data_IF_207816492498
#
_entry.id   IF_207816492498
#
_cell.length_a   1.000
_cell.length_b   1.000
_cell.length_c   1.000
_cell.angle_alpha   90.00
_cell.angle_beta   90.00
_cell.angle_gamma   90.00
#
_symmetry.space_group_name_H-M   'P 1'
#
loop_
_entity.id
_entity.type
_entity.pdbx_description
1 polymer ?
#
# COMPACT_ATOMS: atom_id res chain seq x y z
N UNK A 1 6.32 -1.11 25.01
CA UNK A 1 6.08 -1.73 23.74
C UNK A 1 4.24 -1.51 23.96
N UNK A 2 3.63 -2.42 24.62
CA UNK A 2 1.99 -2.81 23.65
C UNK A 2 1.42 -1.31 24.51
N UNK A 3 1.47 -0.99 25.70
CA UNK A 3 0.62 0.43 26.07
C UNK A 3 1.03 1.41 25.30
N UNK A 4 2.71 2.06 25.09
CA UNK A 4 2.80 2.93 24.08
C UNK A 4 2.58 2.57 22.52
N UNK A 5 2.27 1.63 21.92
CA UNK A 5 1.86 1.20 20.69
C UNK A 5 0.02 1.31 20.39
N UNK A 6 -0.17 0.97 21.65
CA UNK A 6 -1.80 1.34 21.71
C UNK A 6 -2.22 2.80 22.32
N UNK A 7 -1.81 3.90 23.09
CA UNK A 7 -1.76 4.92 22.84
C UNK A 7 -1.41 5.96 21.30
N UNK A 8 -0.29 5.00 20.51
CA UNK A 8 -0.43 6.15 19.19
C UNK A 8 -1.64 5.31 18.29
N UNK A 9 -1.64 4.00 18.29
CA UNK A 9 -3.42 3.45 17.73
C UNK A 9 -4.45 4.49 17.90
N UNK A 10 -4.75 4.57 19.13
CA UNK A 10 -5.91 5.32 19.96
C UNK A 10 -5.74 7.26 18.99
N UNK A 11 -4.53 7.52 19.01
CA UNK A 11 -4.36 8.63 18.63
C UNK A 11 -4.89 9.16 17.33
N UNK A 12 -4.55 7.63 16.31
CA UNK A 12 -4.73 7.74 15.36
C UNK A 12 -6.09 7.32 14.51
N UNK A 13 -6.42 6.32 15.60
CA UNK A 13 -8.46 5.96 15.55
C UNK A 13 -8.77 7.49 15.68
N UNK A 14 -8.71 8.09 16.33
CA UNK A 14 -9.64 9.70 17.13
C UNK A 14 -9.49 10.81 15.88
N UNK A 15 -7.77 10.72 15.57
CA UNK A 15 -7.63 11.79 14.49
C UNK A 15 -8.45 11.49 13.21
N UNK A 16 -8.61 10.53 12.57
CA UNK A 16 -9.03 9.69 11.34
C UNK A 16 -10.18 9.14 11.43
N UNK A 17 -10.55 9.23 12.05
CA UNK A 17 -11.96 8.64 12.40
C UNK A 17 -13.45 9.67 11.85
N UNK A 18 -13.15 10.44 12.07
CA UNK A 18 -14.10 12.11 11.35
C UNK A 18 -14.21 11.85 9.70
N UNK A 19 -13.28 11.43 9.42
CA UNK A 19 -12.79 11.84 7.55
C UNK A 19 -12.90 10.09 7.26
N UNK A 20 -13.03 8.93 8.03
CA UNK A 20 -13.23 7.56 7.91
C UNK A 20 -14.86 7.73 7.80
N UNK A 21 -15.41 8.18 8.52
CA UNK A 21 -17.33 7.98 8.82
C UNK A 21 -17.32 8.82 7.51
N UNK A 22 -16.85 9.99 7.10
CA UNK A 22 -17.75 10.73 6.31
C UNK A 22 -17.29 10.04 4.85
N UNK A 23 -15.96 9.54 4.73
CA UNK A 23 -15.97 8.43 3.30
C UNK A 23 -16.58 7.35 3.25
N UNK A 24 -16.85 6.78 4.41
CA UNK A 24 -17.78 5.47 5.11
C UNK A 24 -19.09 6.02 4.65
N UNK A 25 -19.78 6.99 5.00
CA UNK A 25 -21.20 7.80 4.63
C UNK A 25 -20.78 7.64 3.08
N UNK A 26 -20.19 8.59 2.46
CA UNK A 26 -20.39 8.95 1.05
C UNK A 26 -20.63 6.93 0.38
N UNK A 27 -19.69 6.79 0.47
CA UNK A 27 -19.53 5.02 -0.26
C UNK A 27 -20.90 4.38 0.25
N UNK A 28 -21.73 5.01 1.49
CA UNK A 28 -22.72 4.28 1.53
C UNK A 28 -24.20 4.47 0.79
N UNK A 29 -24.07 5.85 0.65
CA UNK A 29 -24.91 6.47 0.02
C UNK A 29 -24.30 6.76 -1.62
N UNK A 30 -23.31 5.91 -2.23
CA UNK A 30 -23.22 6.21 -3.45
C UNK A 30 -23.97 4.74 -4.36
N UNK A 31 -24.81 5.09 -4.90
CA UNK A 31 -25.62 3.70 -5.67
C UNK A 31 -24.28 2.45 -6.23
N UNK A 32 -24.63 1.73 -6.12
CA UNK A 32 -24.09 0.12 -6.30
C UNK A 32 -23.44 0.08 -8.14
N UNK A 33 -24.62 0.73 -9.31
CA UNK A 33 -24.46 0.63 -10.36
C UNK A 33 -23.18 2.02 -10.32
N UNK A 34 -22.60 2.77 -9.54
CA UNK A 34 -21.84 3.69 -9.99
C UNK A 34 -20.42 3.05 -9.21
N UNK A 35 -19.93 1.95 -10.33
CA UNK A 35 -18.40 1.13 -9.73
C UNK A 35 -17.60 2.23 -9.58
N UNK A 36 -17.31 3.29 -10.72
CA UNK A 36 -16.07 3.73 -10.56
C UNK A 36 -16.16 4.97 -9.66
N UNK A 37 -17.06 5.32 -9.03
CA UNK A 37 -17.29 6.48 -7.83
C UNK A 37 -17.09 6.23 -6.49
N UNK A 38 -17.24 4.91 -6.33
CA UNK A 38 -17.18 4.20 -5.03
C UNK A 38 -15.83 3.17 -5.17
N UNK A 39 -14.69 3.35 -6.39
CA UNK A 39 -13.57 2.98 -6.14
C UNK A 39 -12.58 4.40 -6.02
N UNK A 40 -13.56 5.56 -6.52
CA UNK A 40 -12.89 6.68 -5.82
C UNK A 40 -12.56 7.12 -4.74
N UNK A 41 -13.82 6.78 -3.97
CA UNK A 41 -14.54 7.00 -2.64
C UNK A 41 -13.37 6.07 -1.48
N UNK A 42 -12.84 4.89 -2.18
CA UNK A 42 -12.26 4.09 -1.47
C UNK A 42 -10.68 4.28 -1.75
N UNK A 43 -9.77 4.83 -2.80
CA UNK A 43 -8.77 5.29 -3.05
C UNK A 43 -8.64 6.72 -2.06
N UNK A 44 -9.39 7.70 -2.39
CA UNK A 44 -9.57 8.68 -1.80
C UNK A 44 -9.50 8.56 0.11
N UNK A 45 -10.29 7.74 0.53
CA UNK A 45 -10.48 7.36 1.71
C UNK A 45 -8.55 6.59 2.49
N UNK A 46 -8.05 5.52 1.63
CA UNK A 46 -6.35 5.10 1.41
C UNK A 46 -5.74 6.01 1.73
N UNK A 47 -5.74 7.07 0.57
CA UNK A 47 -5.14 8.35 0.60
C UNK A 47 -5.39 9.20 1.99
N UNK A 48 -6.46 9.34 2.53
CA UNK A 48 -6.56 9.92 3.66
C UNK A 48 -5.63 9.05 4.71
N UNK A 49 -5.70 7.59 4.80
CA UNK A 49 -5.29 6.86 6.22
C UNK A 49 -4.23 6.98 5.68
N UNK A 50 -3.11 6.75 4.69
CA UNK A 50 -1.79 6.45 4.35
C UNK A 50 -1.14 7.80 4.98
N UNK A 51 -1.67 9.40 4.47
CA UNK A 51 -1.37 10.55 4.89
C UNK A 51 -1.12 11.13 6.37
N UNK A 52 -2.42 10.55 6.94
CA UNK A 52 -2.64 11.05 8.32
C UNK A 52 -1.58 10.45 8.82
N UNK A 53 -0.86 8.91 8.57
CA UNK A 53 0.18 8.33 9.39
C UNK A 53 1.35 9.11 9.28
N UNK A 54 1.94 10.41 8.90
CA UNK A 54 2.92 11.05 8.73
C UNK A 54 2.89 12.20 9.81
N UNK A 55 1.92 12.89 10.06
CA UNK A 55 2.27 13.80 10.96
C UNK A 55 1.93 13.18 12.37
N UNK A 56 1.58 11.69 12.67
CA UNK A 56 1.57 11.26 13.97
C UNK A 56 2.97 10.52 14.16
N UNK A 57 3.77 10.49 13.33
CA UNK A 57 5.02 9.89 12.75
C UNK A 57 4.97 8.34 13.28
N UNK A 58 3.71 7.95 12.90
CA UNK A 58 3.65 6.52 12.25
C UNK A 58 4.84 6.27 11.39
N UNK A 59 5.11 6.62 10.27
CA UNK A 59 5.82 7.13 9.15
C UNK A 59 6.71 8.28 8.57
N UNK A 60 7.68 7.99 7.55
CA UNK A 60 8.21 8.84 6.73
C UNK A 60 9.34 8.51 6.17
N UNK A 61 9.53 9.70 5.14
CA UNK A 61 10.34 9.07 3.89
C UNK A 61 11.81 9.72 4.17
N UNK A 62 12.56 9.90 4.06
CA UNK A 62 13.64 10.38 4.55
C UNK A 62 14.58 10.72 2.80
N UNK A 63 15.23 11.58 2.79
CA UNK A 63 16.42 12.53 1.74
C UNK A 63 16.42 11.45 1.08
N UNK A 64 17.16 10.28 1.48
CA UNK A 64 17.91 9.05 0.87
C UNK A 64 16.58 8.12 0.24
N UNK A 65 15.00 8.67 0.20
CA UNK A 65 14.30 7.78 0.19
C UNK A 65 13.90 6.73 0.66
N UNK A 66 14.42 6.76 1.44
CA UNK A 66 14.20 5.76 2.73
C UNK A 66 12.88 5.91 3.32
N UNK A 67 11.97 4.52 3.46
CA UNK A 67 10.74 4.26 3.87
C UNK A 67 11.05 4.27 5.52
N UNK A 68 10.60 5.24 6.64
CA UNK A 68 11.07 5.22 8.14
C UNK A 68 9.46 4.60 8.28
N UNK A 69 9.15 3.50 9.24
CA UNK A 69 8.30 3.44 9.65
C UNK A 69 8.15 3.10 11.98
N UNK A 70 7.43 3.37 12.14
CA UNK A 70 7.13 3.37 13.58
C UNK A 70 8.15 2.57 14.36
N UNK A 71 8.88 2.57 14.94
CA UNK A 71 9.67 1.56 16.12
C UNK A 71 8.62 0.67 16.36
N UNK A 72 7.49 0.47 16.65
CA UNK A 72 6.83 -0.17 17.52
C UNK A 72 6.55 -1.39 16.71
N UNK A 73 6.89 -2.70 17.07
CA UNK A 73 6.58 -3.70 15.70
C UNK A 73 4.84 -3.94 16.06
N UNK A 74 4.29 -3.98 17.38
CA UNK A 74 3.00 -4.02 17.81
C UNK A 74 1.71 -2.97 16.41
N UNK A 75 2.44 -1.78 16.81
CA UNK A 75 1.84 -0.98 15.91
C UNK A 75 1.59 -1.08 14.49
N UNK A 76 2.52 -1.58 13.67
CA UNK A 76 3.20 -2.20 12.22
C UNK A 76 2.26 -4.00 12.11
N UNK A 77 2.22 -4.61 12.85
CA UNK A 77 1.30 -5.58 13.00
C UNK A 77 0.22 -5.25 13.46
N UNK A 78 -0.66 -4.62 14.31
CA UNK A 78 -2.03 -4.26 14.10
C UNK A 78 -2.30 -2.89 12.96
N UNK A 79 -1.71 -2.40 12.10
CA UNK A 79 -2.15 -1.79 11.04
C UNK A 79 -1.89 -2.74 9.88
N UNK A 80 -1.56 -3.37 9.68
CA UNK A 80 -1.02 -4.81 8.38
C UNK A 80 -2.40 -5.27 8.66
N UNK A 81 -2.68 -6.14 9.86
CA UNK A 81 -3.99 -6.58 10.42
C UNK A 81 -4.94 -5.99 10.24
N UNK A 82 -5.17 -4.98 10.49
CA UNK A 82 -6.44 -3.97 10.16
C UNK A 82 -6.63 -3.68 8.47
N UNK A 83 -5.81 -3.80 7.91
CA UNK A 83 -5.37 -3.82 6.29
C UNK A 83 -6.00 -4.67 5.89
N UNK A 84 -5.78 -6.13 6.03
CA UNK A 84 -6.18 -7.75 6.02
C UNK A 84 -7.44 -7.57 6.30
N UNK A 85 -8.21 -7.44 7.07
CA UNK A 85 -9.50 -7.11 7.94
C UNK A 85 -10.21 -5.84 7.05
N UNK A 86 -9.88 -4.92 6.43
CA UNK A 86 -10.40 -4.10 6.03
C UNK A 86 -11.07 -4.72 4.37
N UNK A 87 -9.76 -5.68 3.58
CA UNK A 87 -10.15 -6.55 2.26
C UNK A 87 -10.82 -7.67 2.75
N UNK A 88 -10.86 -7.67 3.79
CA UNK A 88 -12.09 -8.63 4.14
C UNK A 88 -13.60 -8.47 4.49
N UNK A 89 -13.87 -7.21 5.17
CA UNK A 89 -14.81 -6.41 4.88
C UNK A 89 -15.11 -5.55 3.63
N UNK A 90 -14.26 -5.70 2.76
CA UNK A 90 -14.93 -4.62 1.31
C UNK A 90 -15.27 -6.10 0.42
N UNK A 91 -14.44 -7.11 0.48
CA UNK A 91 -15.28 -8.71 0.17
C UNK A 91 -16.73 -8.34 0.02
N UNK A 92 -17.04 -8.79 1.24
CA UNK A 92 -18.67 -9.02 1.96
C UNK A 92 -19.67 -7.63 2.13
N UNK A 93 -19.22 -6.47 1.31
CA UNK A 93 -19.40 -5.07 1.55
C UNK A 93 -19.72 -4.68 -0.15
N UNK A 94 -18.91 -4.94 -0.42
CA UNK A 94 -18.83 -4.06 -2.32
C UNK A 94 -18.33 -5.34 -2.94
N UNK A 95 -19.27 -6.83 -3.01
CA UNK A 95 -19.19 -7.57 -3.95
C UNK A 95 -19.46 -7.10 -5.60
N UNK A 96 -19.32 -6.23 -5.66
CA UNK A 96 -19.77 -5.85 -6.89
C UNK A 96 -18.17 -5.32 -7.33
N UNK A 97 -17.49 -4.86 -6.50
CA UNK A 97 -15.82 -4.39 -7.05
C UNK A 97 -15.29 -5.94 -6.57
N UNK A 98 -15.73 -6.44 -5.86
CA UNK A 98 -14.71 -8.09 -5.74
C UNK A 98 -14.84 -8.34 -6.81
N UNK A 99 -16.07 -8.64 -7.79
CA UNK A 99 -15.74 -9.38 -9.31
C UNK A 99 -15.20 -8.49 -9.73
N UNK A 100 -14.50 -7.83 -9.74
CA UNK A 100 -13.65 -7.39 -10.78
C UNK A 100 -12.10 -7.81 -10.82
N UNK A 101 -12.01 -8.33 -9.08
CA UNK A 101 -10.54 -9.15 -8.74
C UNK A 101 -10.32 -10.29 -9.83
N UNK A 102 -9.08 -10.11 -9.62
CA UNK A 102 -8.64 -11.51 -10.32
C UNK A 102 -6.90 -11.68 -9.87
N UNK A 103 -7.32 -12.52 -8.77
CA UNK A 103 -6.45 -12.57 -7.66
C UNK A 103 -4.70 -13.34 -8.10
N UNK A 104 -5.46 -14.68 -8.83
CA UNK A 104 -4.34 -15.31 -9.40
C UNK A 104 -4.52 -15.52 -11.40
N UNK A 105 -3.93 -15.35 -11.96
CA UNK A 105 -3.88 -16.18 -13.25
C UNK A 105 -2.41 -17.07 -14.11
N UNK A 106 -2.88 -17.66 -14.27
CA UNK A 106 -2.03 -19.14 -14.79
C UNK A 106 -1.41 -19.82 -13.55
N UNK A 107 -0.54 -19.88 -13.80
CA UNK A 107 0.14 -21.19 -12.41
C UNK A 107 0.36 -20.13 -10.99
N UNK A 108 -0.44 -20.42 -9.99
CA UNK A 108 0.11 -19.60 -9.18
C UNK A 108 1.09 -19.03 -8.39
N UNK A 109 1.76 -20.43 -8.18
CA UNK A 109 3.13 -20.63 -7.70
C UNK A 109 4.53 -19.87 -8.56
N UNK A 110 4.37 -19.73 -9.81
CA UNK A 110 5.47 -19.23 -10.77
C UNK A 110 4.81 -17.11 -10.73
N UNK A 111 3.56 -17.44 -10.25
CA UNK A 111 3.21 -15.73 -10.22
C UNK A 111 3.50 -15.52 -8.82
N UNK A 112 3.86 -16.13 -8.16
CA UNK A 112 3.87 -15.68 -6.07
C UNK A 112 5.95 -15.22 -6.48
N UNK A 113 6.45 -16.51 -7.24
CA UNK A 113 7.80 -16.32 -7.43
C UNK A 113 8.01 -15.02 -8.77
N UNK A 114 7.53 -14.56 -9.42
CA UNK A 114 7.68 -13.53 -10.09
C UNK A 114 7.17 -12.50 -9.58
N UNK A 115 6.16 -12.33 -8.13
CA UNK A 115 6.07 -11.45 -7.69
C UNK A 115 7.03 -10.99 -6.49
N UNK A 116 7.55 -11.90 -6.08
CA UNK A 116 8.84 -11.60 -4.85
C UNK A 116 10.40 -11.22 -5.68
N UNK A 117 10.55 -11.93 -6.97
CA UNK A 117 11.44 -11.61 -7.90
C UNK A 117 11.79 -9.75 -8.28
N UNK A 118 10.14 -9.61 -8.32
CA UNK A 118 10.18 -8.34 -8.97
C UNK A 118 10.20 -7.34 -8.04
N UNK A 119 9.90 -7.80 -6.91
CA UNK A 119 10.03 -6.76 -5.38
C UNK A 119 11.15 -6.82 -5.11
N UNK A 120 12.29 -7.65 -5.51
CA UNK A 120 13.39 -7.72 -4.87
C UNK A 120 14.27 -6.96 -6.19
N UNK A 121 13.66 -7.21 -7.19
CA UNK A 121 14.64 -6.32 -8.45
C UNK A 121 14.56 -4.22 -8.15
N UNK A 122 13.00 -4.07 -7.35
CA UNK A 122 12.83 -2.77 -7.17
C UNK A 122 13.85 -2.62 -5.99
N UNK A 123 13.34 -3.28 -4.46
CA UNK A 123 13.93 -2.88 -3.33
C UNK A 123 15.47 -3.24 -2.55
N UNK A 124 16.06 -4.39 -3.50
CA UNK A 124 17.67 -4.89 -3.19
C UNK A 124 18.49 -3.30 -4.13
N UNK A 125 17.95 -2.81 -5.08
CA UNK A 125 18.74 -2.12 -5.50
C UNK A 125 19.14 -0.47 -4.75
N UNK A 126 17.67 -0.51 -4.77
CA UNK A 126 17.14 1.19 -3.11
C UNK A 126 18.24 0.70 -1.85
N UNK A 127 17.72 -0.67 -1.38
CA UNK A 127 18.54 -0.84 -0.56
C UNK A 127 20.32 -1.08 -0.26
N UNK A 128 20.39 -1.77 -1.36
CA UNK A 128 22.04 -1.44 -1.38
C UNK A 128 22.50 0.22 -1.05
N UNK A 129 21.69 1.06 -2.35
CA UNK A 129 21.99 2.40 -2.40
C UNK A 129 21.50 3.69 -1.58
N UNK A 130 20.47 3.25 -0.56
CA UNK A 130 20.60 3.57 0.58
C UNK A 130 21.64 2.81 1.94
N UNK A 131 22.25 2.13 1.69
CA UNK A 131 23.56 1.48 2.63
C UNK A 131 22.47 1.34 3.89
N UNK A 132 21.33 0.60 3.53
CA UNK A 132 20.50 -0.16 4.83
C UNK A 132 21.34 -1.55 5.34
N UNK A 133 22.25 -1.22 6.51
CA UNK A 133 22.49 -2.71 6.91
C UNK A 133 21.63 -2.98 8.37
N UNK A 134 20.95 -3.95 8.37
CA UNK A 134 20.14 -5.01 9.37
C UNK A 134 21.26 -4.52 10.54
N UNK A 135 22.20 -4.72 10.60
CA UNK A 135 23.44 -5.45 11.50
C UNK A 135 23.53 -4.15 12.96
N UNK A 136 23.32 -2.51 11.88
CA UNK A 136 23.59 -1.74 12.08
C UNK A 136 22.48 -0.95 12.93
N UNK A 137 21.27 -1.64 12.25
CA UNK A 137 20.11 -1.30 12.85
C UNK A 137 19.33 -1.74 14.61
N UNK A 138 19.50 -1.13 15.50
CA UNK A 138 19.23 -1.82 16.75
C UNK A 138 17.90 -1.79 16.97
N UNK A 139 17.92 -2.97 17.16
CA UNK A 139 16.58 -4.03 17.35
C UNK A 139 15.87 -4.59 16.25
N UNK A 140 16.52 -4.62 14.99
CA UNK A 140 15.67 -4.91 13.74
C UNK A 140 15.18 -6.04 13.90
N UNK A 141 15.63 -7.01 14.37
CA UNK A 141 14.96 -8.57 14.82
C UNK A 141 13.94 -8.91 15.12
N UNK A 142 13.52 -7.69 16.30
CA UNK A 142 12.66 -7.37 16.99
C UNK A 142 11.66 -7.12 16.45
N UNK A 143 11.65 -5.67 15.06
CA UNK A 143 10.94 -5.01 14.78
C UNK A 143 10.56 -5.53 13.35
N UNK A 144 11.39 -6.36 13.03
CA UNK A 144 11.24 -6.85 11.60
C UNK A 144 9.59 -7.49 11.82
N UNK A 145 9.22 -8.78 12.63
CA UNK A 145 7.95 -9.12 12.47
C UNK A 145 6.85 -8.27 12.14
N UNK A 146 6.48 -7.09 13.50
CA UNK A 146 5.51 -6.56 12.83
C UNK A 146 5.87 -5.56 11.49
N UNK A 147 6.82 -5.31 11.21
CA UNK A 147 6.68 -4.90 9.54
C UNK A 147 6.74 -5.84 8.56
N UNK A 148 6.77 -7.05 8.58
CA UNK A 148 6.58 -7.83 7.62
C UNK A 148 5.20 -7.92 7.49
N UNK A 149 4.48 -8.70 8.42
CA UNK A 149 2.84 -8.11 8.76
C UNK A 149 2.22 -6.35 7.84
N UNK A 150 2.79 -5.77 8.37
CA UNK A 150 2.39 -4.09 7.79
C UNK A 150 2.89 -4.43 6.10
N UNK A 151 3.96 -4.56 6.25
CA UNK A 151 4.03 -4.74 4.48
C UNK A 151 3.46 -5.54 3.66
N UNK A 152 3.12 -6.59 3.95
CA UNK A 152 2.23 -7.61 3.31
C UNK A 152 0.79 -7.31 3.36
N UNK A 153 0.08 -6.96 4.71
CA UNK A 153 -0.66 -6.84 4.85
C UNK A 153 -1.45 -4.95 4.27
N UNK A 154 -0.53 -4.13 4.74
CA UNK A 154 -1.30 -3.00 4.29
C UNK A 154 -0.56 -2.33 2.50
N UNK A 155 0.40 -3.06 1.88
CA UNK A 155 0.30 -2.69 0.46
C UNK A 155 -0.70 -4.12 -0.28
N UNK A 156 -0.65 -5.02 0.49
CA UNK A 156 -1.90 -6.13 -0.29
C UNK A 156 -3.33 -4.94 -0.23
N UNK A 157 -3.52 -4.17 0.53
CA UNK A 157 -4.62 -3.83 1.03
C UNK A 157 -4.73 -2.30 -0.51
N UNK A 158 -3.52 -1.70 -0.79
CA UNK A 158 -3.20 -1.17 -1.66
C UNK A 158 -3.27 -1.76 -3.27
N UNK A 159 -2.92 -2.87 -3.19
CA UNK A 159 -3.18 -3.75 -4.84
C UNK A 159 -4.55 -3.73 -4.81
N UNK A 160 -5.26 -4.50 -3.81
CA UNK A 160 -6.73 -4.77 -4.13
C UNK A 160 -7.25 -3.71 -4.59
N UNK A 161 -7.28 -2.28 -3.85
CA UNK A 161 -8.01 -1.11 -4.69
C UNK A 161 -7.39 -1.03 -6.11
N UNK A 162 -6.27 -0.74 -6.37
CA UNK A 162 -5.26 -0.25 -7.41
C UNK A 162 -5.23 -1.11 -8.61
N UNK A 163 -5.10 -2.53 -8.16
CA UNK A 163 -4.83 -3.24 -9.24
C UNK A 163 -6.02 -4.64 -9.32
N UNK A 164 -6.67 -4.51 -8.04
CA UNK A 164 -7.84 -5.38 -8.15
C UNK A 164 -9.24 -4.55 -8.61
N UNK A 165 -9.82 -3.50 -7.74
CA UNK A 165 -10.50 -2.71 -8.51
C UNK A 165 -10.46 -1.73 -9.47
N UNK A 166 -9.88 -0.94 -9.36
CA UNK A 166 -9.12 0.13 -10.36
C UNK A 166 -9.02 -0.45 -11.72
N UNK A 167 -7.84 -1.21 -11.96
CA UNK A 167 -7.16 -1.77 -12.84
C UNK A 167 -8.57 -2.73 -13.29
N UNK A 168 -9.07 -3.56 -12.52
CA UNK A 168 -10.53 -4.86 -12.68
C UNK A 168 -11.46 -3.30 -13.64
N UNK A 169 -11.78 -2.39 -13.05
CA UNK A 169 -12.64 -1.92 -14.06
C UNK A 169 -12.56 -1.41 -15.20
N UNK A 170 -10.75 -1.12 -15.18
CA UNK A 170 -10.28 -0.47 -16.73
C UNK A 170 -10.37 -1.19 -17.52
N UNK A 171 -9.77 -2.62 -17.34
CA UNK A 171 -10.04 -3.38 -18.32
C UNK A 171 -11.18 -3.62 -19.14
N UNK A 172 -12.20 -3.44 -18.60
CA UNK A 172 -13.75 -3.20 -19.10
C UNK A 172 -13.60 -2.23 -20.37
N UNK A 173 -12.79 -0.90 -20.34
CA UNK A 173 -13.10 -0.32 -20.58
C UNK A 173 -12.00 0.01 -21.82
N UNK A 174 -10.70 -0.30 -21.67
CA UNK A 174 -9.31 0.01 -22.47
C UNK A 174 -8.83 -1.48 -22.29
N UNK A 175 -7.98 -1.55 -23.47
CA UNK A 175 -6.89 -2.29 -23.73
C UNK A 175 -6.26 -3.15 -21.93
N UNK A 176 -5.87 -4.47 -21.90
CA UNK A 176 -5.20 -4.47 -20.59
C UNK A 176 -4.16 -3.83 -20.22
N UNK A 177 -3.37 -3.50 -21.31
CA UNK A 177 -2.18 -2.89 -21.57
C UNK A 177 -2.02 -1.29 -20.79
N UNK A 178 -3.02 -0.83 -21.43
CA UNK A 178 -3.63 0.72 -21.39
C UNK A 178 -3.98 0.97 -19.78
N UNK A 179 -5.30 -0.41 -19.17
CA UNK A 179 -5.87 -0.02 -17.96
C UNK A 179 -4.38 -0.62 -17.00
N UNK A 180 -3.06 -1.28 -17.26
CA UNK A 180 -2.23 -1.19 -16.32
C UNK A 180 -0.99 -0.13 -16.57
N UNK A 181 -0.93 0.70 -17.16
CA UNK A 181 -0.33 1.87 -17.38
C UNK A 181 -1.28 2.97 -16.70
N UNK A 182 -2.94 3.35 -16.71
CA UNK A 182 -3.43 4.22 -16.31
C UNK A 182 -3.75 3.95 -14.90
N UNK A 183 -3.78 2.44 -14.34
CA UNK A 183 -3.52 1.73 -12.78
C UNK A 183 -2.00 2.20 -12.48
N UNK A 184 -0.86 2.38 -12.67
CA UNK A 184 0.29 2.90 -12.31
C UNK A 184 0.63 4.19 -11.98
N UNK A 185 0.03 5.16 -13.19
CA UNK A 185 0.07 6.56 -13.19
C UNK A 185 -0.76 7.07 -12.42
N UNK A 186 -2.14 6.49 -11.65
CA UNK A 186 -3.29 6.94 -11.17
C UNK A 186 -2.58 6.68 -9.21
N UNK A 187 -1.41 5.70 -9.58
CA UNK A 187 -0.93 5.34 -8.15
C UNK A 187 0.17 5.91 -7.48
N UNK A 188 0.92 6.78 -8.81
CA UNK A 188 2.10 7.60 -8.48
C UNK A 188 1.38 9.33 -8.57
N UNK A 189 -0.09 9.66 -8.94
CA UNK A 189 -0.50 10.68 -8.66
C UNK A 189 -1.40 10.82 -7.15
N UNK A 190 -1.85 9.63 -6.90
CA UNK A 190 -2.05 9.49 -5.50
C UNK A 190 -1.54 9.78 -4.45
N UNK A 191 0.12 9.65 -4.81
CA UNK A 191 1.76 10.38 -3.61
C UNK A 191 2.16 11.72 -4.14
N UNK A 192 1.00 12.26 -5.11
CA UNK A 192 1.39 13.87 -4.95
C UNK A 192 1.53 14.35 -3.83
N UNK A 193 0.56 14.26 -3.25
CA UNK A 193 0.56 14.92 -1.85
C UNK A 193 1.56 15.21 -0.71
N UNK A 194 1.63 13.46 -0.53
CA UNK A 194 3.06 13.08 0.40
C UNK A 194 4.04 13.87 -0.79
N UNK A 195 4.47 13.67 -1.68
CA UNK A 195 5.62 14.02 -2.47
C UNK A 195 6.02 15.34 -2.28
N UNK A 196 5.08 16.39 -2.93
CA UNK A 196 4.86 17.76 -2.48
C UNK A 196 4.41 18.87 -1.13
N UNK A 197 3.90 18.16 -0.44
CA UNK A 197 3.49 18.60 0.69
C UNK A 197 4.02 18.29 2.20
N UNK A 198 4.01 16.91 2.22
CA UNK A 198 4.31 16.24 3.28
C UNK A 198 5.72 15.77 3.57
N UNK A 199 6.24 15.70 2.16
CA UNK A 199 7.93 14.96 2.26
C UNK A 199 9.12 16.36 2.09
N UNK A 200 8.42 17.06 0.97
CA UNK A 200 9.39 17.82 0.51
C UNK A 200 10.57 17.25 -0.73
N UNK A 201 10.10 16.04 -0.72
CA UNK A 201 11.43 15.32 -1.73
C UNK A 201 10.44 15.35 -3.03
N UNK A 202 9.53 15.63 -3.47
CA UNK A 202 8.89 16.39 -4.69
C UNK A 202 9.54 14.82 -5.72
N UNK A 203 9.95 14.96 -6.67
CA UNK A 203 10.17 14.32 -7.92
C UNK A 203 10.78 12.36 -7.91
N UNK A 204 11.44 13.04 -6.46
CA UNK A 204 12.05 11.55 -6.66
C UNK A 204 10.72 10.10 -6.15
N UNK A 205 10.56 10.36 -5.09
CA UNK A 205 9.07 9.64 -4.26
C UNK A 205 8.02 9.86 -5.77
N UNK A 206 7.61 10.34 -6.68
CA UNK A 206 7.11 10.48 -7.74
C UNK A 206 7.60 9.21 -8.93
N UNK A 207 8.74 9.53 -9.01
CA UNK A 207 9.34 8.26 -9.65
C UNK A 207 9.16 7.30 -8.91
N UNK A 208 9.64 7.11 -8.37
CA UNK A 208 9.72 5.46 -7.37
C UNK A 208 8.31 5.24 -7.13
N UNK A 209 7.53 5.72 -7.00
CA UNK A 209 6.12 5.08 -6.84
C UNK A 209 5.47 4.81 -8.16
N UNK A 210 5.60 5.66 -9.49
CA UNK A 210 5.57 5.53 -10.63
C UNK A 210 6.16 4.07 -11.03
N UNK A 211 7.23 4.04 -10.92
CA UNK A 211 8.08 2.46 -11.48
C UNK A 211 7.58 1.95 -10.52
N UNK A 212 7.47 1.68 -9.03
CA UNK A 212 6.69 0.86 -8.49
C UNK A 212 5.25 0.45 -8.83
N UNK A 213 4.75 1.30 -9.48
CA UNK A 213 3.21 1.20 -9.38
C UNK A 213 2.76 0.77 -11.15
N UNK A 214 3.79 0.99 -11.87
CA UNK A 214 3.81 0.47 -13.17
C UNK A 214 4.09 -1.28 -12.94
N UNK A 215 5.61 -1.52 -12.42
CA UNK A 215 6.15 -3.03 -11.91
C UNK A 215 4.72 -3.67 -11.32
N UNK A 216 4.26 -3.49 -10.61
CA UNK A 216 2.55 -4.21 -9.70
C UNK A 216 1.59 -3.95 -10.35
N UNK A 217 1.26 -3.08 -11.38
CA UNK A 217 0.41 -3.30 -12.32
C UNK A 217 0.84 -4.52 -13.93
N UNK A 218 1.51 -4.43 -14.02
CA UNK A 218 2.23 -5.30 -15.23
C UNK A 218 2.25 -6.74 -14.32
N UNK A 219 2.67 -6.74 -12.95
CA UNK A 219 2.40 -8.02 -12.66
C UNK A 219 1.28 -8.91 -12.51
N UNK A 220 0.54 -7.63 -11.97
CA UNK A 220 -1.50 -7.98 -11.91
C UNK A 220 -1.90 -8.47 -13.02
N UNK A 221 -1.57 -7.95 -14.48
CA UNK A 221 -1.95 -7.91 -15.78
C UNK A 221 -1.65 -9.34 -16.10
N UNK A 222 -0.18 -9.60 -16.23
CA UNK A 222 0.15 -11.43 -16.00
C UNK A 222 -0.26 -12.25 -15.41
N UNK A 223 -0.25 -12.10 -13.88
CA UNK A 223 -0.80 -13.32 -12.96
C UNK A 223 -1.40 -13.01 -11.86
N UNK A 224 -2.20 -11.79 -11.53
CA UNK A 224 -2.90 -11.58 -10.70
C UNK A 224 -2.48 -10.42 -9.69
N UNK A 225 -3.71 -10.31 -8.79
CA UNK A 225 -3.61 -9.22 -7.82
C UNK A 225 -2.49 -9.69 -6.67
N UNK A 226 -2.46 -11.08 -6.24
CA UNK A 226 -2.00 -12.08 -5.25
C UNK A 226 0.04 -11.21 -5.53
N UNK A 227 0.32 -11.63 -6.67
CA UNK A 227 1.86 -11.64 -6.89
C UNK A 227 1.83 -10.36 -6.85
N UNK A 228 1.02 -9.04 -7.45
CA UNK A 228 1.47 -7.93 -7.48
C UNK A 228 1.65 -7.41 -5.66
N UNK A 229 1.02 -7.53 -4.79
CA UNK A 229 1.01 -7.51 -3.11
C UNK A 229 2.04 -8.40 -3.17
N UNK A 230 2.80 -9.25 -3.30
CA UNK A 230 3.99 -9.93 -3.06
C UNK A 230 5.39 -9.13 -3.44
N UNK A 231 5.23 -8.44 -4.75
CA UNK A 231 5.91 -7.45 -5.43
C UNK A 231 6.29 -6.46 -4.69
N UNK A 232 4.99 -5.36 -4.18
CA UNK A 232 5.15 -4.54 -3.76
C UNK A 232 5.30 -4.28 -2.07
N UNK A 233 4.75 -5.52 -1.57
CA UNK A 233 4.78 -5.96 0.07
C UNK A 233 6.99 -6.56 0.38
N UNK A 234 7.03 -7.02 -0.93
CA UNK A 234 8.50 -7.36 -0.62
C UNK A 234 9.54 -6.12 -1.07
N UNK A 235 9.31 -5.04 -2.30
CA UNK A 235 9.73 -4.15 -2.08
C UNK A 235 9.76 -3.12 -1.23
N UNK A 236 9.07 -2.73 -0.59
CA UNK A 236 8.30 -1.57 0.94
C UNK A 236 9.30 -2.81 2.09
N UNK A 237 9.39 -3.89 2.07
CA UNK A 237 9.80 -4.32 3.32
C UNK A 237 11.50 -4.67 3.09
N UNK A 238 12.02 -4.54 2.19
CA UNK A 238 13.12 -4.23 1.84
C UNK A 238 13.95 -3.01 2.09
N UNK A 239 12.87 -2.00 1.70
CA UNK A 239 13.84 -0.14 2.41
C UNK A 239 12.76 0.29 3.23
N UNK A 240 12.55 -0.96 4.27
CA UNK A 240 11.79 0.28 5.18
C UNK A 240 13.16 -0.35 6.32
N UNK A 241 12.95 0.96 7.02
CA UNK A 241 13.97 0.96 8.40
C UNK A 241 12.81 1.24 9.56
N UNK A 242 13.38 1.06 10.92
CA UNK A 242 12.63 1.79 12.00
C UNK A 242 12.76 3.18 12.26
N UNK A 243 11.43 3.82 12.48
CA UNK A 243 11.46 5.34 13.17
C UNK A 243 12.39 5.58 13.52
N UNK A 244 13.34 5.82 13.90
CA UNK A 244 14.41 6.31 15.67
C UNK A 244 14.22 8.07 15.37
N UNK A 245 13.21 8.09 16.46
CA UNK A 245 12.72 9.18 17.01
C UNK A 245 14.05 10.27 18.22
#
# INVERSE_FOLDING_TARGET
>A
MITQGLEVLIDYGLHLAPGLLLFGAWFALTPRAQVAMRILILLAAFVLMRDVMTPLGMWAVSRDAQIAFSGNAFVLAVLGGLSVLLIMLLSRLAPELWRLMRWTLGNPWVGMAAGIVVGCLIGVPLRVYQGIDASQLHGYWVWLPGMVVLAYGANALEEVLFRGFLQGYLEQQVSPLRAALISGVAFAACHAFLALSVTQLGWPVLLFTLLEGLACALVRMRYGVLPAALAHGTAVLLIAVPYMA
#
